data_IF_446180169272
#
_entry.id   IF_446180169272
#
_cell.length_a   1.000
_cell.length_b   1.000
_cell.length_c   1.000
_cell.angle_alpha   90.00
_cell.angle_beta   90.00
_cell.angle_gamma   90.00
#
_symmetry.space_group_name_H-M   'P 1'
#
loop_
_entity.id
_entity.type
_entity.pdbx_description
1 polymer ?
#
# COMPACT_ATOMS: atom_id res chain seq x y z
N UNK A 1 32.53 14.20 -20.29
CA UNK A 1 31.82 12.55 -20.34
C UNK A 1 30.20 13.38 -20.23
N UNK A 2 29.36 13.43 -20.88
CA UNK A 2 28.02 13.15 -21.57
C UNK A 2 27.71 12.47 -20.53
N UNK A 3 26.31 13.10 -19.36
CA UNK A 3 25.66 12.42 -18.59
C UNK A 3 24.69 11.46 -19.25
N UNK A 4 24.78 10.18 -19.22
CA UNK A 4 23.72 9.12 -20.08
C UNK A 4 22.29 9.51 -19.47
N UNK A 5 21.52 10.08 -20.34
CA UNK A 5 20.16 9.79 -20.67
C UNK A 5 19.19 8.83 -20.27
N UNK A 6 18.24 9.02 -19.30
CA UNK A 6 17.55 7.95 -19.13
C UNK A 6 15.92 8.60 -19.36
N UNK A 7 14.98 7.46 -19.39
CA UNK A 7 13.68 8.26 -20.29
C UNK A 7 12.63 6.94 -18.96
N UNK A 8 11.59 7.71 -18.77
CA UNK A 8 10.77 7.46 -17.75
C UNK A 8 9.33 7.78 -18.93
N UNK A 9 8.48 6.58 -19.42
CA UNK A 9 7.38 7.02 -19.37
C UNK A 9 6.66 6.22 -18.52
N UNK A 10 5.43 7.24 -18.75
CA UNK A 10 4.39 7.01 -17.33
C UNK A 10 4.70 7.56 -16.11
N UNK A 11 4.71 8.81 -16.27
CA UNK A 11 4.61 9.73 -15.03
C UNK A 11 3.39 10.04 -13.66
N UNK A 12 3.04 8.33 -13.63
CA UNK A 12 2.14 8.35 -12.69
C UNK A 12 3.28 8.12 -11.16
N UNK A 13 2.52 7.76 -9.93
CA UNK A 13 3.47 8.07 -8.89
C UNK A 13 4.68 6.99 -8.64
N UNK A 14 4.77 5.96 -9.39
CA UNK A 14 5.58 4.99 -9.53
C UNK A 14 6.46 5.75 -10.63
N UNK A 15 6.28 6.51 -12.20
CA UNK A 15 7.19 6.99 -12.96
C UNK A 15 7.77 8.08 -12.08
N UNK A 16 7.26 8.84 -11.11
CA UNK A 16 7.60 10.44 -10.60
C UNK A 16 8.74 10.00 -9.61
N UNK A 17 8.57 9.12 -8.67
CA UNK A 17 9.11 8.82 -7.72
C UNK A 17 10.50 8.35 -8.22
N UNK A 18 10.44 7.18 -8.97
CA UNK A 18 11.84 6.60 -9.81
C UNK A 18 12.51 7.56 -10.37
N UNK A 19 11.37 8.16 -10.93
CA UNK A 19 12.50 9.38 -12.17
C UNK A 19 13.50 10.86 -10.72
N UNK A 20 12.59 10.90 -10.15
CA UNK A 20 13.16 11.88 -9.10
C UNK A 20 14.36 11.05 -8.50
N UNK A 21 14.49 10.25 -7.92
CA UNK A 21 15.63 8.93 -7.39
C UNK A 21 16.86 9.12 -8.41
N UNK A 22 16.50 9.01 -9.92
CA UNK A 22 17.38 8.46 -11.08
C UNK A 22 18.16 10.02 -10.88
N UNK A 23 17.20 10.89 -10.76
CA UNK A 23 18.08 12.41 -11.70
C UNK A 23 18.60 12.34 -10.22
N UNK A 24 18.19 12.57 -8.58
CA UNK A 24 19.26 12.48 -7.59
C UNK A 24 20.72 11.76 -7.40
N UNK A 25 20.38 10.47 -8.19
CA UNK A 25 21.91 9.65 -8.55
C UNK A 25 23.03 10.53 -9.86
N UNK A 26 22.33 11.57 -10.20
CA UNK A 26 23.14 12.25 -11.66
C UNK A 26 22.95 12.50 -12.62
N UNK A 27 22.16 11.62 -13.44
CA UNK A 27 21.35 10.78 -14.69
C UNK A 27 20.51 12.25 -15.17
N UNK A 28 20.64 12.53 -16.11
CA UNK A 28 19.76 13.35 -17.03
C UNK A 28 18.19 12.24 -17.46
N UNK A 29 17.47 13.40 -17.18
CA UNK A 29 16.15 12.40 -17.65
C UNK A 29 15.26 13.24 -18.88
N UNK A 30 14.71 12.21 -19.03
CA UNK A 30 13.41 12.91 -20.44
C UNK A 30 12.26 12.08 -19.48
N UNK A 31 11.04 12.72 -19.25
CA UNK A 31 9.85 12.17 -18.75
C UNK A 31 8.47 12.34 -19.25
N UNK A 32 8.28 11.17 -20.08
CA UNK A 32 6.91 11.45 -21.38
C UNK A 32 5.93 10.92 -20.39
N UNK A 33 4.93 11.40 -20.69
CA UNK A 33 3.47 11.15 -20.27
C UNK A 33 2.67 11.08 -21.63
N UNK A 34 1.80 10.11 -21.89
CA UNK A 34 0.89 10.81 -23.19
C UNK A 34 -0.49 11.84 -22.55
N UNK A 35 -0.69 11.95 -21.41
CA UNK A 35 -1.50 13.15 -21.14
C UNK A 35 -0.67 14.39 -21.07
N UNK A 36 -0.60 15.55 -21.91
CA UNK A 36 -0.31 16.41 -22.30
C UNK A 36 -0.86 17.74 -20.80
N UNK A 37 -1.86 17.37 -20.28
CA UNK A 37 -2.68 18.03 -19.45
C UNK A 37 -1.67 17.80 -17.89
N UNK A 38 -1.46 16.35 -18.24
CA UNK A 38 -0.46 16.50 -16.78
C UNK A 38 0.85 16.75 -17.07
N UNK A 39 1.33 16.88 -18.06
CA UNK A 39 3.26 17.52 -18.42
C UNK A 39 3.02 18.76 -18.50
N UNK A 40 1.78 19.58 -18.60
CA UNK A 40 2.22 21.09 -17.99
C UNK A 40 1.74 21.06 -16.92
N UNK A 41 1.13 20.48 -16.17
CA UNK A 41 0.91 20.54 -14.42
C UNK A 41 2.37 20.09 -14.21
N UNK A 42 3.38 19.21 -14.02
CA UNK A 42 4.65 18.84 -13.79
C UNK A 42 5.28 20.15 -14.11
N UNK A 43 5.07 20.65 -15.45
CA UNK A 43 6.69 21.80 -15.50
C UNK A 43 5.73 22.96 -14.85
N UNK A 44 4.83 23.24 -14.51
CA UNK A 44 4.17 24.56 -12.92
C UNK A 44 5.01 23.34 -12.07
N UNK A 45 5.24 22.71 -11.78
CA UNK A 45 5.16 21.81 -10.36
C UNK A 45 4.25 21.09 -9.90
N UNK A 46 3.42 21.50 -10.29
CA UNK A 46 1.80 20.38 -9.62
C UNK A 46 2.02 19.42 -9.83
N UNK A 47 1.95 18.21 -8.83
CA UNK A 47 2.01 17.20 -8.72
C UNK A 47 0.63 16.50 -8.64
N UNK A 48 0.28 15.11 -9.66
CA UNK A 48 -0.86 14.46 -9.31
C UNK A 48 -0.54 13.67 -8.06
N UNK A 49 0.04 13.60 -7.09
CA UNK A 49 0.21 12.50 -5.95
C UNK A 49 0.82 13.64 -4.75
N UNK A 50 0.41 12.92 -3.71
CA UNK A 50 1.14 13.38 -2.44
C UNK A 50 2.06 12.75 -1.99
N UNK A 51 3.28 12.52 -1.86
CA UNK A 51 3.98 12.01 -1.32
C UNK A 51 5.55 12.92 -0.61
N UNK A 52 5.89 12.10 0.82
CA UNK A 52 6.88 13.27 1.54
C UNK A 52 8.31 13.00 0.52
N UNK A 53 8.61 14.51 1.01
CA UNK A 53 9.98 14.56 0.21
C UNK A 53 10.01 15.01 -1.46
N UNK A 54 9.32 14.75 -2.26
CA UNK A 54 9.26 14.36 -3.42
C UNK A 54 9.12 16.15 -3.98
N UNK A 55 8.23 16.66 -3.18
CA UNK A 55 8.36 18.30 -4.63
C UNK A 55 10.01 18.86 -4.30
N UNK A 56 10.56 18.84 -2.73
CA UNK A 56 11.99 19.01 -2.78
C UNK A 56 12.91 18.26 -3.50
N UNK A 57 12.83 17.44 -3.95
CA UNK A 57 13.43 15.87 -4.80
C UNK A 57 14.02 16.51 -6.07
N UNK A 58 12.07 16.84 -6.70
CA UNK A 58 12.00 17.49 -7.85
C UNK A 58 12.92 18.40 -8.23
N UNK A 59 12.37 19.65 -7.29
CA UNK A 59 12.99 20.83 -7.17
C UNK A 59 14.11 20.87 -7.55
N UNK A 60 15.13 20.21 -6.78
CA UNK A 60 16.44 19.85 -6.20
C UNK A 60 16.90 19.70 -7.35
N UNK A 61 16.44 18.73 -8.46
CA UNK A 61 16.81 18.02 -9.62
C UNK A 61 15.96 18.69 -10.82
N UNK A 62 15.30 19.71 -10.73
CA UNK A 62 14.88 20.54 -12.11
C UNK A 62 15.56 20.70 -13.10
N UNK A 63 17.05 20.82 -13.23
CA UNK A 63 17.91 21.23 -14.39
C UNK A 63 18.05 19.72 -14.97
N UNK A 64 17.76 18.62 -14.62
CA UNK A 64 18.18 17.41 -15.05
C UNK A 64 17.32 16.62 -15.39
N UNK A 65 15.57 17.03 -15.17
CA UNK A 65 14.79 16.65 -15.43
C UNK A 65 14.25 17.27 -16.72
N UNK A 66 13.54 16.74 -17.85
CA UNK A 66 12.82 17.14 -19.05
C UNK A 66 11.48 16.63 -19.45
N UNK A 67 10.34 17.05 -18.26
CA UNK A 67 9.02 16.60 -19.16
C UNK A 67 8.51 17.31 -20.25
N UNK A 68 7.95 16.16 -21.05
CA UNK A 68 7.45 16.05 -22.38
C UNK A 68 5.80 15.59 -22.68
N UNK A 69 5.71 15.55 -23.60
CA UNK A 69 4.26 14.78 -24.17
C UNK A 69 4.55 14.36 -25.30
N UNK A 70 5.93 14.90 -25.87
CA UNK A 70 6.32 14.02 -27.24
C UNK A 70 7.25 12.96 -27.06
N UNK A 71 6.91 11.94 -27.41
CA UNK A 71 7.57 10.62 -27.75
C UNK A 71 8.74 10.71 -28.34
N UNK A 72 8.89 11.20 -29.64
CA UNK A 72 10.26 11.61 -30.37
C UNK A 72 11.72 11.92 -29.26
N UNK A 73 11.41 12.52 -28.54
CA UNK A 73 12.17 13.02 -27.12
C UNK A 73 13.07 11.68 -26.81
N UNK A 74 12.21 10.49 -26.56
CA UNK A 74 12.89 9.43 -25.94
C UNK A 74 13.50 8.61 -26.90
N UNK A 75 13.91 8.97 -28.39
CA UNK A 75 15.13 8.31 -28.79
C UNK A 75 16.53 8.80 -28.32
N UNK A 76 16.83 9.93 -27.98
CA UNK A 76 17.63 10.42 -27.03
C UNK A 76 18.27 9.57 -25.83
N UNK A 77 17.61 9.18 -25.26
CA UNK A 77 17.82 7.97 -24.50
C UNK A 77 18.64 6.86 -24.48
N UNK A 78 19.48 6.30 -23.97
CA UNK A 78 19.97 4.91 -23.78
C UNK A 78 19.47 3.93 -23.02
N UNK A 79 17.98 4.21 -22.54
CA UNK A 79 17.57 3.32 -21.46
C UNK A 79 15.78 4.21 -21.13
N UNK A 80 14.90 3.59 -21.15
CA UNK A 80 13.39 4.24 -20.86
C UNK A 80 12.75 2.56 -20.14
N UNK A 81 12.41 3.35 -19.32
CA UNK A 81 11.93 2.56 -18.03
C UNK A 81 10.08 2.85 -18.39
N UNK A 82 9.51 1.89 -18.50
CA UNK A 82 7.50 2.16 -18.75
C UNK A 82 7.03 1.98 -17.43
N UNK A 83 6.76 3.04 -16.72
CA UNK A 83 6.15 2.94 -15.37
C UNK A 83 4.52 3.68 -15.37
N UNK A 84 3.94 3.52 -16.03
CA UNK A 84 2.63 3.68 -16.06
C UNK A 84 1.73 2.54 -14.74
N UNK A 85 0.87 3.45 -13.91
CA UNK A 85 0.29 2.48 -13.08
C UNK A 85 -0.67 1.27 -13.40
N UNK A 86 -1.26 0.36 -13.00
CA UNK A 86 -1.29 -0.71 -13.61
C UNK A 86 -3.38 -0.87 -12.82
N UNK A 87 -4.04 -0.16 -13.00
CA UNK A 87 -5.49 0.26 -12.77
C UNK A 87 -6.05 -1.61 -12.35
N UNK A 88 -6.61 -2.06 -11.13
CA UNK A 88 -7.04 -3.13 -11.09
C UNK A 88 -8.65 -3.12 -10.64
N UNK A 89 -9.62 -3.89 -10.74
CA UNK A 89 -11.22 -3.62 -10.83
C UNK A 89 -11.38 -4.17 -9.42
N UNK A 90 -12.89 -4.16 -8.82
CA UNK A 90 -13.10 -4.64 -7.76
C UNK A 90 -12.50 -6.47 -7.12
N UNK A 91 -12.43 -7.31 -8.16
CA UNK A 91 -12.11 -8.38 -8.76
C UNK A 91 -10.52 -9.05 -8.90
N UNK A 92 -9.74 -7.92 -8.52
CA UNK A 92 -8.25 -8.00 -8.60
C UNK A 92 -7.72 -8.03 -10.32
N UNK A 93 -8.79 -8.00 -11.07
CA UNK A 93 -8.42 -7.78 -12.20
C UNK A 93 -7.05 -6.87 -12.84
N UNK A 94 -6.49 -7.01 -13.05
CA UNK A 94 -5.53 -5.94 -13.93
C UNK A 94 -5.90 -4.94 -15.13
N UNK A 95 -6.11 -4.77 -15.71
CA UNK A 95 -6.42 -3.62 -16.71
C UNK A 95 -5.32 -3.61 -17.81
N UNK A 96 -4.69 -4.17 -18.56
CA UNK A 96 -2.89 -3.89 -18.76
C UNK A 96 -3.56 -3.02 -20.48
N UNK A 97 -4.40 -2.44 -20.53
CA UNK A 97 -4.27 -1.65 -22.44
C UNK A 97 -3.62 -1.12 -21.66
N UNK A 98 -3.37 0.48 -21.23
CA UNK A 98 -3.21 0.90 -20.69
C UNK A 98 -1.41 0.99 -20.72
N UNK A 99 -0.64 0.13 -20.61
CA UNK A 99 0.42 -0.45 -20.66
C UNK A 99 1.14 -0.72 -21.88
N UNK A 100 0.47 -1.44 -22.14
CA UNK A 100 0.40 -2.17 -23.72
C UNK A 100 0.29 -1.29 -25.21
N UNK A 101 0.14 0.00 -24.69
CA UNK A 101 -0.51 1.07 -25.77
C UNK A 101 0.97 1.57 -25.06
N UNK A 102 1.37 2.13 -24.40
CA UNK A 102 2.11 2.87 -23.93
C UNK A 102 3.96 2.08 -24.57
N UNK A 103 4.22 0.68 -23.80
CA UNK A 103 5.07 -0.04 -24.50
C UNK A 103 5.03 0.32 -25.56
N UNK A 104 3.79 -0.12 -27.02
CA UNK A 104 3.79 0.00 -28.58
C UNK A 104 4.47 1.97 -28.80
N UNK A 105 3.76 2.63 -28.09
CA UNK A 105 4.33 3.92 -28.38
C UNK A 105 6.02 4.35 -27.86
N UNK A 106 6.48 3.66 -26.95
CA UNK A 106 7.86 3.93 -26.59
C UNK A 106 8.42 3.10 -27.55
N UNK A 107 8.23 1.50 -28.09
CA UNK A 107 9.19 1.34 -28.67
C UNK A 107 9.17 1.53 -30.41
N UNK A 108 8.01 2.19 -30.67
CA UNK A 108 8.28 3.19 -31.99
C UNK A 108 9.38 3.78 -32.32
N UNK A 109 9.57 4.61 -31.10
CA UNK A 109 10.57 5.73 -30.66
C UNK A 109 12.20 5.02 -30.83
N UNK A 110 11.92 4.58 -29.81
CA UNK A 110 13.63 4.16 -29.09
C UNK A 110 14.40 3.50 -30.17
N UNK A 111 15.30 4.36 -29.92
CA UNK A 111 16.98 3.64 -30.98
C UNK A 111 16.76 1.77 -30.78
N UNK A 112 17.09 1.40 -31.66
CA UNK A 112 17.20 -0.39 -31.59
C UNK A 112 18.01 -0.84 -30.46
N UNK A 113 18.83 -0.17 -30.63
CA UNK A 113 20.17 -0.64 -29.52
C UNK A 113 19.98 -0.41 -27.50
N UNK A 114 18.93 0.61 -27.55
CA UNK A 114 18.57 1.05 -26.45
C UNK A 114 17.91 -0.16 -25.66
N UNK A 115 17.97 -0.14 -23.85
CA UNK A 115 17.26 -1.07 -23.20
C UNK A 115 15.82 -0.63 -23.02
N UNK A 116 14.68 -1.13 -22.90
CA UNK A 116 13.80 -0.67 -22.28
C UNK A 116 13.07 -1.40 -21.08
N UNK A 117 13.09 -1.41 -20.04
CA UNK A 117 12.83 -1.75 -18.73
C UNK A 117 11.15 -1.22 -18.58
N UNK A 118 10.07 -2.35 -18.17
CA UNK A 118 8.79 -2.50 -17.82
C UNK A 118 9.24 -2.43 -15.97
N UNK A 119 8.38 -1.62 -15.28
CA UNK A 119 8.81 -1.32 -14.16
C UNK A 119 7.17 -1.35 -13.28
N UNK A 120 5.93 -1.25 -13.94
CA UNK A 120 5.04 -1.71 -13.91
C UNK A 120 4.50 -2.62 -12.76
N UNK A 121 4.23 -3.26 -12.10
CA UNK A 121 3.60 -4.81 -11.65
C UNK A 121 3.22 -5.39 -12.56
N UNK A 122 3.31 -6.49 -13.06
CA UNK A 122 2.94 -7.23 -14.38
C UNK A 122 2.53 -8.79 -13.86
N UNK A 123 1.20 -9.05 -14.64
CA UNK A 123 1.25 -10.90 -13.80
C UNK A 123 2.30 -11.58 -14.64
N UNK A 124 2.77 -12.42 -14.10
CA UNK A 124 3.71 -13.77 -14.71
C UNK A 124 3.51 -13.93 -16.37
N UNK A 125 4.62 -14.20 -17.00
CA UNK A 125 4.48 -14.33 -18.14
C UNK A 125 4.05 -12.87 -19.49
N UNK A 126 4.21 -11.58 -18.79
CA UNK A 126 3.94 -10.92 -19.35
C UNK A 126 4.70 -10.35 -20.14
N UNK A 127 5.74 -9.65 -19.22
CA UNK A 127 7.34 -9.41 -20.25
C UNK A 127 7.70 -10.34 -21.05
N UNK A 128 7.59 -11.27 -21.29
CA UNK A 128 7.76 -12.56 -22.19
C UNK A 128 7.10 -12.59 -23.11
N UNK A 129 5.52 -12.56 -22.88
CA UNK A 129 4.99 -12.09 -24.24
C UNK A 129 5.41 -11.03 -25.01
N UNK A 130 5.75 -9.78 -24.93
CA UNK A 130 6.18 -8.74 -25.29
C UNK A 130 8.12 -8.52 -25.88
N UNK A 131 8.19 -9.50 -25.71
CA UNK A 131 9.68 -9.79 -26.19
C UNK A 131 9.69 -9.88 -28.24
N UNK A 132 10.23 -8.57 -28.65
CA UNK A 132 10.28 -8.32 -30.12
C UNK A 132 11.86 -8.74 -30.37
N UNK A 133 11.91 -9.33 -32.02
CA UNK A 133 13.07 -9.40 -32.32
C UNK A 133 14.02 -8.08 -32.07
N UNK A 134 14.97 -8.08 -31.86
CA UNK A 134 16.07 -6.91 -31.87
C UNK A 134 15.88 -6.08 -30.84
N UNK A 135 14.73 -6.55 -29.95
CA UNK A 135 14.57 -5.18 -28.68
C UNK A 135 15.41 -5.59 -27.14
N UNK A 136 15.55 -5.09 -26.47
CA UNK A 136 16.59 -5.34 -25.57
C UNK A 136 15.38 -4.96 -24.31
N UNK A 137 14.57 -5.96 -23.84
CA UNK A 137 13.75 -5.37 -23.20
C UNK A 137 13.84 -6.23 -21.75
N UNK A 138 13.47 -5.91 -20.25
CA UNK A 138 13.93 -6.08 -19.43
C UNK A 138 12.92 -5.98 -18.39
N UNK A 139 12.51 -6.44 -17.27
CA UNK A 139 11.35 -6.14 -16.25
C UNK A 139 12.54 -5.96 -15.08
N UNK A 140 11.90 -4.89 -13.98
CA UNK A 140 12.18 -4.51 -12.73
C UNK A 140 11.32 -4.39 -12.22
N UNK A 141 11.46 -5.30 -10.62
CA UNK A 141 10.04 -5.29 -9.68
C UNK A 141 10.51 -3.91 -9.00
N UNK A 142 9.21 -3.16 -8.57
CA UNK A 142 8.88 -2.09 -8.28
C UNK A 142 8.90 -2.61 -6.23
N UNK A 143 9.47 -1.72 -5.13
CA UNK A 143 9.62 -2.17 -4.44
C UNK A 143 8.61 -0.72 -3.17
N UNK A 144 8.04 0.31 -3.71
CA UNK A 144 7.94 1.72 -2.81
C UNK A 144 6.87 1.45 -2.46
N UNK A 145 6.70 2.18 -1.34
CA UNK A 145 5.45 2.46 0.01
C UNK A 145 5.16 3.48 -0.25
N UNK A 146 3.73 4.06 -0.39
CA UNK A 146 3.37 5.07 0.20
C UNK A 146 3.37 5.78 1.00
N UNK A 147 3.78 7.08 1.07
CA UNK A 147 4.45 7.76 2.27
C UNK A 147 6.09 7.60 2.10
N UNK A 148 6.64 6.64 1.76
CA UNK A 148 8.14 6.20 1.93
C UNK A 148 8.83 6.07 1.01
N UNK A 149 8.52 6.55 -0.68
CA UNK A 149 8.28 6.17 -1.79
C UNK A 149 9.91 7.20 -2.10
N UNK A 150 9.57 7.88 -1.77
CA UNK A 150 11.00 8.73 -1.99
C UNK A 150 12.20 8.06 -1.61
N UNK A 151 12.14 7.78 0.06
CA UNK A 151 13.11 6.99 0.25
C UNK A 151 13.58 5.75 0.01
N UNK A 152 12.62 4.99 -0.32
CA UNK A 152 13.20 3.51 -1.42
C UNK A 152 13.03 3.51 -2.18
N UNK A 153 12.97 4.80 -2.90
CA UNK A 153 13.44 4.77 -4.72
C UNK A 153 15.08 5.75 -4.42
N UNK A 154 15.16 6.43 -3.74
CA UNK A 154 16.42 7.02 -3.22
C UNK A 154 17.74 6.00 -2.99
N UNK A 155 17.14 4.73 -1.99
CA UNK A 155 17.80 3.98 -0.87
C UNK A 155 17.17 2.30 -1.44
N UNK A 156 17.00 1.61 -2.25
CA UNK A 156 16.42 0.43 -2.61
C UNK A 156 17.41 -0.67 -1.64
N UNK A 157 16.90 -1.29 -1.24
CA UNK A 157 17.38 -3.00 0.11
C UNK A 157 18.09 -3.57 -1.18
N UNK A 158 17.50 -3.70 -2.57
CA UNK A 158 17.91 -4.33 -3.45
C UNK A 158 17.19 -4.45 -4.74
N UNK A 159 17.97 -3.96 -6.07
CA UNK A 159 17.35 -4.54 -7.42
C UNK A 159 16.86 -6.00 -7.72
N UNK A 160 15.46 -6.25 -7.99
CA UNK A 160 14.91 -7.53 -8.86
C UNK A 160 14.99 -6.85 -10.24
N UNK A 161 15.89 -7.93 -11.00
CA UNK A 161 15.71 -7.74 -12.65
C UNK A 161 15.21 -8.97 -13.60
N UNK A 162 14.33 -9.06 -14.34
CA UNK A 162 13.52 -9.80 -14.99
C UNK A 162 14.28 -10.06 -16.41
N UNK A 163 14.73 -10.74 -17.35
CA UNK A 163 15.65 -10.90 -18.23
C UNK A 163 15.61 -12.41 -18.76
N UNK A 164 15.65 -12.70 -19.85
CA UNK A 164 16.09 -13.54 -20.77
C UNK A 164 16.73 -14.74 -19.88
N UNK A 165 18.13 -14.36 -19.95
CA UNK A 165 19.51 -15.11 -19.49
C UNK A 165 20.13 -14.31 -17.93
N UNK A 166 20.06 -14.89 -16.71
CA UNK A 166 20.05 -14.37 -15.70
C UNK A 166 21.78 -14.65 -15.30
N UNK A 167 22.52 -15.45 -16.03
CA UNK A 167 23.70 -15.36 -15.73
C UNK A 167 24.38 -14.48 -17.11
N UNK A 168 23.56 -13.84 -18.06
CA UNK A 168 24.76 -12.84 -18.78
C UNK A 168 24.76 -11.73 -18.07
N UNK A 169 25.89 -11.16 -18.46
CA UNK A 169 25.60 -9.62 -18.06
C UNK A 169 24.86 -8.36 -18.30
N UNK A 170 23.98 -7.75 -17.70
CA UNK A 170 23.23 -6.53 -18.17
C UNK A 170 23.96 -5.88 -18.83
N UNK A 171 23.20 -4.91 -20.16
CA UNK A 171 23.56 -4.07 -20.53
C UNK A 171 24.39 -2.90 -20.23
N UNK A 172 25.85 -2.40 -20.27
CA UNK A 172 26.53 -1.20 -19.78
C UNK A 172 25.61 -0.41 -19.05
N UNK A 173 24.73 0.00 -19.64
CA UNK A 173 24.56 1.23 -19.68
C UNK A 173 23.59 1.00 -18.36
N UNK A 174 22.45 -0.46 -18.56
CA UNK A 174 21.52 -0.49 -17.23
C UNK A 174 22.49 -0.82 -16.00
N UNK A 175 23.96 -1.85 -16.19
CA UNK A 175 24.60 -1.81 -15.33
C UNK A 175 24.77 -0.55 -14.24
N UNK A 176 25.32 0.21 -15.10
CA UNK A 176 25.65 1.32 -14.63
C UNK A 176 24.60 2.21 -13.77
N UNK A 177 23.91 2.46 -14.28
CA UNK A 177 22.14 2.98 -13.74
C UNK A 177 21.90 1.92 -12.06
N UNK A 178 21.99 1.18 -12.41
CA UNK A 178 21.60 0.11 -11.12
C UNK A 178 22.85 0.17 -10.30
N UNK A 179 24.03 0.13 -10.55
CA UNK A 179 25.07 0.16 -9.76
C UNK A 179 25.37 1.86 -8.81
N UNK A 180 24.65 2.71 -9.30
CA UNK A 180 24.42 4.28 -8.97
C UNK A 180 23.49 4.00 -7.05
N UNK A 181 22.71 3.24 -7.24
CA UNK A 181 22.02 3.09 -5.89
C UNK A 181 22.56 2.18 -4.64
N UNK A 182 23.94 1.32 -5.55
CA UNK A 182 24.81 0.98 -3.95
C UNK A 182 24.06 -0.17 -3.63
N UNK A 183 23.27 -0.95 -4.10
CA UNK A 183 22.33 -2.46 -3.72
C UNK A 183 22.54 -3.18 -4.43
N UNK A 184 22.54 -4.60 -4.07
CA UNK A 184 22.63 -5.82 -4.81
C UNK A 184 21.71 -5.77 -5.82
N UNK A 185 21.90 -6.21 -6.34
CA UNK A 185 21.10 -7.02 -8.18
C UNK A 185 21.17 -7.95 -8.16
N UNK A 186 19.84 -8.54 -8.15
CA UNK A 186 19.55 -9.87 -8.40
C UNK A 186 18.84 -9.76 -9.93
N UNK A 187 19.63 -10.35 -10.86
CA UNK A 187 18.97 -11.28 -11.99
C UNK A 187 18.36 -12.15 -12.05
N UNK A 188 17.17 -12.41 -12.51
CA UNK A 188 16.45 -13.53 -12.56
C UNK A 188 15.57 -13.55 -14.00
N UNK A 189 14.85 -14.79 -14.41
CA UNK A 189 14.23 -14.83 -15.14
C UNK A 189 12.46 -14.29 -15.48
N UNK A 190 12.36 -13.83 -16.30
CA UNK A 190 10.87 -12.51 -16.46
C UNK A 190 9.69 -13.39 -15.31
N UNK A 191 9.70 -14.39 -15.47
CA UNK A 191 8.48 -14.65 -15.02
C UNK A 191 8.47 -14.90 -13.35
N UNK A 192 10.43 -15.27 -13.04
CA UNK A 192 10.32 -15.70 -11.88
C UNK A 192 10.37 -14.22 -10.89
N UNK A 193 10.90 -12.65 -11.58
CA UNK A 193 10.89 -11.67 -11.09
C UNK A 193 9.33 -10.91 -10.87
N UNK A 194 8.53 -11.46 -12.11
CA UNK A 194 7.10 -11.16 -12.10
C UNK A 194 6.49 -11.64 -10.61
N UNK A 195 6.89 -12.94 -10.79
CA UNK A 195 6.34 -13.79 -9.26
C UNK A 195 7.10 -13.16 -7.94
N UNK A 196 8.33 -12.77 -8.14
CA UNK A 196 9.15 -12.58 -7.17
C UNK A 196 8.47 -11.52 -6.19
N UNK A 197 7.42 -10.64 -7.00
CA UNK A 197 6.80 -9.36 -6.50
C UNK A 197 5.67 -9.78 -5.39
N UNK A 198 4.81 -11.18 -6.40
CA UNK A 198 3.55 -11.48 -5.72
C UNK A 198 4.41 -12.30 -4.41
N UNK A 199 5.21 -12.87 -4.25
CA UNK A 199 5.82 -13.90 -3.55
C UNK A 199 6.48 -12.87 -2.61
N UNK A 200 7.13 -11.56 -2.39
CA UNK A 200 6.83 -10.74 -0.80
C UNK A 200 5.85 -10.44 -0.46
N UNK A 201 4.97 -9.82 -1.21
CA UNK A 201 3.42 -9.67 -0.61
C UNK A 201 2.61 -11.10 -0.09
N UNK A 202 3.03 -12.13 -0.33
CA UNK A 202 2.05 -13.31 0.00
C UNK A 202 3.13 -13.75 1.43
N UNK A 203 4.50 -13.45 1.56
CA UNK A 203 5.03 -13.24 2.64
C UNK A 203 4.85 -12.68 3.86
N UNK A 204 4.63 -11.15 3.61
CA UNK A 204 3.67 -10.23 4.46
C UNK A 204 2.41 -10.68 4.81
N UNK A 205 1.77 -11.21 3.86
CA UNK A 205 0.27 -12.00 3.97
C UNK A 205 0.25 -12.90 5.14
N UNK A 206 0.92 -14.12 4.57
CA UNK A 206 1.38 -14.88 5.97
C UNK A 206 1.81 -14.38 7.30
N UNK A 207 2.52 -13.45 7.88
CA UNK A 207 2.94 -12.99 9.13
C UNK A 207 1.45 -12.24 9.60
N UNK A 208 0.80 -11.80 8.61
CA UNK A 208 -0.03 -11.00 8.88
C UNK A 208 -1.41 -11.98 9.40
N UNK A 209 -1.30 -13.01 8.81
CA UNK A 209 -2.49 -14.03 9.34
C UNK A 209 -2.22 -14.92 10.43
N UNK A 210 -0.86 -14.93 10.33
CA UNK A 210 0.25 -15.78 11.78
C UNK A 210 -0.49 -14.93 13.27
N UNK A 211 0.03 -13.53 13.08
CA UNK A 211 0.30 -12.63 13.84
C UNK A 211 -1.56 -12.38 14.65
N UNK A 212 -2.28 -11.75 13.21
CA UNK A 212 -4.01 -11.95 13.81
C UNK A 212 -4.34 -13.31 14.63
N UNK A 213 -4.02 -14.63 13.97
CA UNK A 213 -4.04 -15.86 14.30
C UNK A 213 -4.29 -16.17 15.72
N UNK A 214 -3.30 -16.05 16.35
CA UNK A 214 -2.14 -16.12 17.30
C UNK A 214 -2.62 -14.85 18.16
N UNK A 215 -3.07 -13.50 18.10
CA UNK A 215 -3.46 -12.83 18.50
C UNK A 215 -4.94 -13.31 19.09
N UNK A 216 -5.91 -13.79 18.19
CA UNK A 216 -7.51 -14.43 19.23
C UNK A 216 -6.74 -15.34 19.92
N UNK A 217 -5.95 -16.14 19.77
CA UNK A 217 -5.67 -17.12 20.89
C UNK A 217 -4.87 -16.48 22.22
N UNK A 218 -4.24 -15.30 22.03
CA UNK A 218 -3.80 -14.43 23.43
C UNK A 218 -5.32 -14.07 24.00
N UNK A 219 -6.30 -13.14 23.49
CA UNK A 219 -7.86 -12.57 23.78
C UNK A 219 -8.32 -13.74 24.72
N UNK A 220 -8.23 -15.09 24.50
CA UNK A 220 -8.96 -16.39 25.15
C UNK A 220 -7.89 -16.96 26.12
N UNK A 221 -6.81 -17.02 25.61
CA UNK A 221 -6.25 -18.06 27.04
C UNK A 221 -5.22 -16.95 27.87
N UNK A 222 -5.35 -15.60 27.85
CA UNK A 222 -4.78 -14.62 29.09
C UNK A 222 -3.37 -14.46 28.47
N UNK A 223 -2.91 -14.93 27.29
CA UNK A 223 -1.43 -14.62 26.77
C UNK A 223 -1.73 -12.97 26.19
N UNK A 224 -0.48 -12.02 26.65
CA UNK A 224 -0.64 -11.00 25.51
C UNK A 224 0.59 -11.12 24.39
N UNK A 225 0.41 -10.54 22.95
CA UNK A 225 0.61 -11.27 21.20
C UNK A 225 1.72 -10.02 21.88
N UNK A 226 1.49 -8.80 22.33
CA UNK A 226 2.68 -7.87 22.42
C UNK A 226 4.34 -8.09 23.27
N UNK A 227 4.18 -8.94 24.24
CA UNK A 227 4.61 -9.58 25.16
C UNK A 227 5.92 -10.79 24.27
N UNK A 228 4.83 -11.43 22.90
CA UNK A 228 5.22 -12.70 22.73
C UNK A 228 6.26 -12.14 21.44
N UNK A 229 5.87 -10.84 20.55
CA UNK A 229 6.43 -10.02 19.37
C UNK A 229 7.88 -10.26 19.05
N UNK A 230 8.26 -9.51 20.51
CA UNK A 230 10.03 -8.82 20.92
C UNK A 230 10.54 -10.54 20.99
N UNK A 231 10.26 -11.66 21.20
CA UNK A 231 11.23 -13.16 21.22
C UNK A 231 10.64 -13.36 19.84
N UNK A 232 9.30 -13.38 19.04
CA UNK A 232 9.85 -13.86 17.58
C UNK A 232 10.66 -13.17 16.74
N UNK A 233 11.03 -11.68 16.71
CA UNK A 233 11.66 -10.86 16.53
C UNK A 233 13.19 -10.94 16.38
N UNK A 234 13.84 -11.59 17.88
CA UNK A 234 15.07 -12.25 17.92
C UNK A 234 15.35 -13.28 17.17
N UNK A 235 14.51 -14.35 16.74
CA UNK A 235 14.66 -15.69 15.86
C UNK A 235 15.24 -14.97 14.52
N UNK A 236 16.51 -15.36 14.39
CA UNK A 236 16.72 -15.07 12.62
C UNK A 236 16.31 -15.37 11.62
N UNK A 237 15.04 -16.82 12.42
CA UNK A 237 14.85 -17.24 10.70
C UNK A 237 13.33 -16.45 11.00
N UNK A 238 12.90 -15.62 11.32
CA UNK A 238 11.93 -14.75 11.60
C UNK A 238 12.48 -13.55 10.83
N UNK A 239 13.25 -12.99 11.67
CA UNK A 239 14.26 -11.87 11.70
C UNK A 239 13.48 -10.13 12.19
N UNK A 240 14.15 -9.45 12.50
CA UNK A 240 14.01 -8.12 12.98
C UNK A 240 12.80 -7.30 12.81
N UNK A 241 12.71 -7.21 11.05
CA UNK A 241 12.11 -6.72 10.44
C UNK A 241 10.34 -7.06 10.23
N UNK A 242 10.49 -8.18 10.45
CA UNK A 242 9.26 -9.07 10.27
C UNK A 242 7.85 -8.39 10.64
N UNK A 243 6.94 -8.29 9.69
CA UNK A 243 5.40 -7.82 9.76
C UNK A 243 4.48 -8.74 11.09
N UNK A 244 4.52 -8.52 12.68
CA UNK A 244 3.86 -9.43 13.50
C UNK A 244 2.84 -8.45 14.27
N UNK A 245 2.74 -7.22 13.89
CA UNK A 245 1.24 -6.51 14.24
C UNK A 245 -0.02 -6.97 13.79
N UNK A 246 -1.36 -7.76 14.95
CA UNK A 246 -2.53 -7.96 14.26
C UNK A 246 -3.03 -6.37 13.38
N UNK A 247 -4.26 -7.13 12.94
CA UNK A 247 -5.28 -6.02 12.41
C UNK A 247 -6.50 -6.49 12.66
N UNK A 248 -7.13 -5.54 11.41
CA UNK A 248 -8.21 -5.84 11.40
C UNK A 248 -8.68 -6.63 9.77
N UNK A 249 -7.86 -7.52 9.83
CA UNK A 249 -7.42 -8.02 8.27
C UNK A 249 -6.25 -7.47 7.31
N UNK A 250 -6.55 -8.01 6.14
CA UNK A 250 -5.33 -7.65 5.35
C UNK A 250 -6.03 -6.29 4.85
N UNK A 251 -4.97 -5.29 4.33
CA UNK A 251 -5.19 -4.06 3.57
C UNK A 251 -5.08 -3.22 3.39
N UNK A 252 -5.35 -2.84 1.89
CA UNK A 252 -4.50 -2.35 0.63
C UNK A 252 -4.36 -3.29 -0.73
N UNK A 253 -4.98 -2.37 -2.14
CA UNK A 253 -5.57 -3.31 -3.01
C UNK A 253 -4.40 -4.32 -3.36
N UNK A 254 -2.95 -3.42 -3.26
CA UNK A 254 -1.90 -4.20 -4.11
C UNK A 254 -1.91 -5.81 -3.18
N UNK A 255 -2.07 -6.08 -2.19
CA UNK A 255 -2.26 -7.31 -1.39
C UNK A 255 -3.31 -8.33 -1.81
N UNK A 256 -4.26 -7.43 -1.62
CA UNK A 256 -5.79 -8.23 -2.31
C UNK A 256 -5.41 -8.65 -3.69
N UNK A 257 -5.01 -7.79 -4.64
CA UNK A 257 -5.43 -7.94 -6.11
C UNK A 257 -4.15 -9.26 -6.59
N UNK A 258 -3.05 -9.56 -5.49
CA UNK A 258 -1.92 -10.55 -5.32
C UNK A 258 -2.95 -11.54 -4.75
N UNK A 259 -3.46 -11.90 -3.89
CA UNK A 259 -4.10 -12.95 -3.31
C UNK A 259 -5.12 -13.90 -4.66
N UNK A 260 -5.96 -12.61 -4.72
CA UNK A 260 -6.76 -13.00 -5.71
C UNK A 260 -5.75 -13.53 -7.38
N UNK A 261 -4.88 -13.02 -7.50
CA UNK A 261 -3.68 -13.27 -8.64
C UNK A 261 -3.44 -14.98 -8.64
N UNK A 262 -3.35 -14.85 -7.26
CA UNK A 262 -2.91 -16.39 -6.88
C UNK A 262 -4.06 -17.03 -7.08
N UNK A 263 -4.97 -17.14 -6.59
CA UNK A 263 -6.13 -18.02 -6.26
C UNK A 263 -6.23 -18.75 -8.16
N UNK A 264 -6.33 -16.94 -9.04
CA UNK A 264 -7.14 -16.94 -10.53
C UNK A 264 -5.63 -18.40 -10.97
N UNK A 265 -4.74 -17.89 -11.13
CA UNK A 265 -3.09 -18.61 -11.42
C UNK A 265 -3.30 -20.23 -10.60
N UNK A 266 -3.67 -20.54 -9.76
CA UNK A 266 -4.30 -21.84 -9.14
C UNK A 266 -5.44 -22.58 -9.66
N UNK A 267 -6.42 -21.98 -10.51
CA UNK A 267 -7.84 -22.51 -10.64
C UNK A 267 -6.85 -22.73 -12.23
N UNK A 268 -6.65 -21.74 -13.12
CA UNK A 268 -6.34 -21.85 -14.34
C UNK A 268 -5.23 -23.34 -14.69
N UNK A 269 -4.29 -23.13 -13.59
CA UNK A 269 -2.99 -24.20 -13.88
C UNK A 269 -3.27 -25.72 -13.28
N UNK A 270 -4.73 -25.54 -12.14
CA UNK A 270 -4.60 -26.95 -11.60
C UNK A 270 -3.43 -27.36 -10.36
N UNK A 271 -3.87 -25.72 -9.53
CA UNK A 271 -2.43 -26.20 -8.37
C UNK A 271 -3.11 -25.68 -7.26
N UNK A 272 -2.81 -26.32 -6.04
CA UNK A 272 -3.60 -25.54 -4.73
C UNK A 272 -3.11 -24.35 -4.23
N UNK A 273 -4.12 -23.75 -3.83
CA UNK A 273 -4.47 -22.43 -3.18
C UNK A 273 -5.56 -22.29 -2.00
N UNK A 274 -5.53 -23.39 -1.39
CA UNK A 274 -6.14 -23.83 -0.28
C UNK A 274 -5.63 -22.59 1.12
N UNK A 275 -4.41 -22.74 1.27
CA UNK A 275 -3.51 -21.74 2.66
C UNK A 275 -3.79 -20.11 1.95
N UNK A 276 -3.73 -19.81 0.62
CA UNK A 276 -4.34 -18.59 0.24
C UNK A 276 -5.61 -18.20 0.66
N UNK A 277 -6.27 -18.98 0.24
CA UNK A 277 -7.71 -18.92 0.46
C UNK A 277 -8.17 -19.00 2.23
N UNK A 278 -7.77 -19.55 2.94
CA UNK A 278 -7.65 -19.40 4.14
C UNK A 278 -7.02 -18.25 4.67
N UNK A 279 -6.21 -17.38 4.42
CA UNK A 279 -5.38 -15.97 4.48
C UNK A 279 -6.96 -15.14 4.09
N UNK A 280 -7.50 -15.54 2.97
CA UNK A 280 -8.85 -14.60 2.53
C UNK A 280 -9.83 -14.55 4.06
N UNK A 281 -9.90 -16.09 4.30
CA UNK A 281 -10.97 -16.24 5.03
C UNK A 281 -10.43 -15.37 6.79
N UNK A 282 -9.61 -15.83 6.92
CA UNK A 282 -8.73 -15.09 7.87
C UNK A 282 -9.01 -13.57 7.83
N UNK A 283 -8.57 -12.97 7.23
CA UNK A 283 -8.89 -11.47 7.31
C UNK A 283 -9.81 -10.75 6.80
N UNK A 284 -11.43 -11.52 6.16
CA UNK A 284 -12.54 -11.50 6.66
C UNK A 284 -12.90 -11.26 7.59
N UNK A 285 -12.76 -12.97 8.46
CA UNK A 285 -12.79 -12.62 10.16
C UNK A 285 -12.11 -11.75 11.28
N UNK A 286 -11.13 -10.95 10.48
CA UNK A 286 -10.92 -10.12 11.33
C UNK A 286 -11.36 -8.80 11.69
N UNK A 287 -11.35 -8.58 9.68
CA UNK A 287 -12.07 -7.11 9.70
C UNK A 287 -13.56 -7.00 10.54
N UNK A 288 -14.09 -8.12 10.68
CA UNK A 288 -15.56 -8.02 11.44
C UNK A 288 -15.09 -8.31 12.99
N UNK A 289 -14.42 -8.42 13.70
CA UNK A 289 -13.76 -8.48 15.08
C UNK A 289 -14.61 -6.97 15.80
N UNK A 290 -14.68 -5.74 15.30
CA UNK A 290 -15.13 -4.54 15.80
C UNK A 290 -16.43 -4.84 15.76
N UNK A 291 -16.83 -5.48 15.03
CA UNK A 291 -18.44 -5.83 14.59
C UNK A 291 -19.17 -6.63 15.78
N UNK A 292 -18.31 -7.97 16.11
CA UNK A 292 -18.38 -8.70 16.77
C UNK A 292 -18.16 -8.34 18.27
N UNK A 293 -17.75 -7.81 18.91
CA UNK A 293 -17.29 -7.08 20.22
C UNK A 293 -18.73 -6.22 20.37
N UNK A 294 -18.57 -5.20 19.50
CA UNK A 294 -19.56 -4.06 19.74
C UNK A 294 -21.12 -5.46 19.79
N UNK A 295 -21.47 -6.22 19.22
CA UNK A 295 -22.51 -7.12 19.37
C UNK A 295 -22.83 -7.39 21.12
N UNK A 296 -21.60 -8.47 20.94
CA UNK A 296 -21.06 -8.73 22.88
C UNK A 296 -21.60 -7.50 23.46
N UNK A 297 -20.82 -6.64 23.65
CA UNK A 297 -20.53 -5.92 24.30
C UNK A 297 -21.50 -4.70 24.74
N UNK A 298 -22.38 -4.41 23.45
CA UNK A 298 -23.60 -3.23 23.74
C UNK A 298 -24.35 -3.18 23.09
N UNK A 299 -24.60 -4.01 21.34
CA UNK A 299 -25.44 -3.33 20.60
C UNK A 299 -26.71 -4.76 20.97
N UNK A 300 -26.56 -5.96 21.38
CA UNK A 300 -27.74 -6.71 22.35
C UNK A 300 -27.84 -6.33 23.86
N UNK A 301 -27.09 -5.64 24.19
CA UNK A 301 -27.77 -5.39 25.99
C UNK A 301 -27.88 -3.78 26.22
N UNK A 302 -28.44 -3.08 25.47
CA UNK A 302 -28.08 -1.86 24.91
C UNK A 302 -29.61 -0.87 23.72
N UNK A 303 -30.60 -1.09 24.69
CA UNK A 303 -31.84 -0.09 23.88
C UNK A 303 -31.11 1.03 22.43
N UNK A 304 -32.04 1.18 21.46
CA UNK A 304 -31.05 1.80 20.67
C UNK A 304 -30.22 2.46 20.73
N UNK A 305 -28.89 2.04 20.55
CA UNK A 305 -27.29 2.35 21.03
C UNK A 305 -27.02 3.05 19.89
N UNK A 306 -25.60 4.25 20.17
CA UNK A 306 -25.40 4.98 19.47
C UNK A 306 -23.78 4.95 19.70
N UNK A 307 -23.16 4.54 18.52
CA UNK A 307 -21.85 4.31 18.34
C UNK A 307 -20.64 5.41 17.66
N UNK A 308 -19.88 5.62 18.28
CA UNK A 308 -18.64 6.66 17.67
C UNK A 308 -17.90 5.84 16.82
N UNK A 309 -17.80 6.15 16.03
CA UNK A 309 -16.68 5.93 14.86
C UNK A 309 -15.23 6.73 14.46
N UNK A 310 -14.26 6.88 14.62
CA UNK A 310 -12.91 7.80 14.19
C UNK A 310 -12.11 6.71 13.63
N UNK A 311 -12.31 7.50 12.42
CA UNK A 311 -11.31 6.88 10.75
C UNK A 311 -12.20 6.23 10.03
N UNK A 312 -12.16 6.58 9.05
CA UNK A 312 -12.96 6.11 7.46
C UNK A 312 -12.28 6.04 6.46
N UNK A 313 -10.82 6.27 6.21
CA UNK A 313 -9.77 5.77 5.35
C UNK A 313 -9.13 4.60 5.73
N UNK A 314 -9.03 3.31 5.13
CA UNK A 314 -8.47 2.36 5.09
C UNK A 314 -7.15 2.20 6.15
N UNK A 315 -5.75 3.57 6.23
CA UNK A 315 -5.18 3.61 7.17
C UNK A 315 -4.93 5.54 7.14
N UNK A 316 -3.66 5.65 7.79
CA UNK A 316 -3.32 7.23 8.45
C UNK A 316 -2.72 7.51 6.98
N UNK A 317 -2.88 8.48 6.69
CA UNK A 317 -2.31 9.55 5.67
C UNK A 317 -2.93 9.37 4.34
N UNK A 318 -4.06 8.79 4.21
CA UNK A 318 -4.85 8.75 2.77
C UNK A 318 -6.25 9.28 2.70
N UNK A 319 -7.34 9.65 1.54
CA UNK A 319 -8.45 9.90 1.73
C UNK A 319 -8.77 8.73 1.04
N UNK A 320 -8.24 7.56 0.26
CA UNK A 320 -8.94 6.37 -0.02
C UNK A 320 -9.76 5.54 1.03
N UNK A 321 -10.49 5.01 0.77
CA UNK A 321 -11.78 4.54 1.89
C UNK A 321 -11.50 2.96 1.07
N UNK A 322 -11.32 2.75 -0.43
CA UNK A 322 -10.96 1.42 -0.91
C UNK A 322 -10.88 0.10 -0.01
N UNK A 323 -11.85 -0.80 0.27
CA UNK A 323 -11.45 -1.70 1.24
C UNK A 323 -11.42 -1.62 2.88
N UNK A 324 -11.42 -0.36 3.11
CA UNK A 324 -11.91 0.09 4.48
C UNK A 324 -12.11 -0.69 5.55
N UNK A 325 -11.30 -1.09 6.91
CA UNK A 325 -12.39 -1.78 7.79
C UNK A 325 -13.51 -1.06 8.57
N UNK A 326 -13.33 0.44 8.42
CA UNK A 326 -14.36 1.20 9.17
C UNK A 326 -15.89 1.41 8.13
N UNK A 327 -15.40 1.35 6.71
CA UNK A 327 -16.75 1.34 6.23
C UNK A 327 -17.32 0.10 5.64
N UNK A 328 -16.72 -1.29 6.10
CA UNK A 328 -16.95 -2.45 6.04
C UNK A 328 -17.99 -2.84 7.54
N UNK A 329 -17.55 -2.02 8.90
CA UNK A 329 -18.86 -2.12 10.28
C UNK A 329 -19.60 -1.08 9.77
N UNK A 330 -19.43 0.07 9.00
CA UNK A 330 -20.37 0.37 8.57
C UNK A 330 -21.54 0.42 8.15
N UNK A 331 -21.49 -0.72 6.97
CA UNK A 331 -22.45 -1.60 6.27
C UNK A 331 -23.43 -2.05 7.24
N UNK A 332 -22.64 -2.51 8.23
CA UNK A 332 -23.26 -3.31 8.90
C UNK A 332 -24.19 -2.66 10.17
N UNK A 333 -23.93 -1.58 10.87
CA UNK A 333 -24.49 -0.54 11.77
C UNK A 333 -25.59 0.02 11.00
N UNK A 334 -26.02 -0.18 9.94
CA UNK A 334 -27.08 0.74 9.38
C UNK A 334 -28.24 0.26 10.23
N UNK A 335 -28.58 -0.72 11.20
CA UNK A 335 -29.94 -0.68 11.83
C UNK A 335 -29.66 0.25 12.95
N UNK A 336 -28.31 0.55 13.59
CA UNK A 336 -27.80 1.95 14.68
C UNK A 336 -27.47 3.49 14.31
N UNK A 337 -27.73 3.94 15.58
CA UNK A 337 -26.91 5.37 15.17
C UNK A 337 -25.51 4.91 15.29
N UNK A 338 -24.80 6.21 14.28
CA UNK A 338 -23.52 6.13 14.46
C UNK A 338 -23.06 7.53 14.38
N UNK A 339 -22.08 8.11 14.83
CA UNK A 339 -21.11 8.99 14.91
C UNK A 339 -20.11 8.68 14.06
N UNK A 340 -19.26 9.80 13.21
CA UNK A 340 -18.45 9.03 12.15
C UNK A 340 -17.34 10.72 12.26
N UNK A 341 -16.18 10.49 12.61
CA UNK A 341 -15.13 11.34 12.13
C UNK A 341 -14.39 11.22 11.84
N UNK A 342 -13.62 11.41 10.18
CA UNK A 342 -11.97 11.37 9.66
C UNK A 342 -11.70 12.77 9.45
N UNK A 343 -10.65 13.00 9.67
CA UNK A 343 -9.66 14.19 9.54
C UNK A 343 -9.57 14.52 7.53
N UNK A 344 -9.68 13.61 6.67
CA UNK A 344 -9.40 13.56 5.92
C UNK A 344 -10.74 13.18 4.51
N UNK A 345 -11.01 11.78 4.99
CA UNK A 345 -12.60 11.53 4.37
C UNK A 345 -14.03 11.93 4.98
N UNK A 346 -14.75 12.62 4.04
CA UNK A 346 -16.22 13.10 4.58
C UNK A 346 -16.83 11.94 4.72
N UNK A 347 -17.74 12.22 5.74
CA UNK A 347 -18.67 11.25 6.43
C UNK A 347 -19.80 10.80 5.07
N UNK A 348 -19.70 11.68 3.96
CA UNK A 348 -20.81 10.83 3.30
C UNK A 348 -19.96 9.83 2.47
N UNK A 349 -18.67 9.10 2.52
CA UNK A 349 -18.31 8.41 2.28
C UNK A 349 -18.74 6.96 2.92
N UNK A 350 -19.36 7.25 4.40
CA UNK A 350 -20.50 6.42 4.96
C UNK A 350 -21.67 5.54 4.47
N UNK A 351 -21.68 4.18 3.90
CA UNK A 351 -22.64 4.37 3.24
C UNK A 351 -24.05 3.57 4.24
N UNK A 352 -24.09 4.37 5.54
CA UNK A 352 -25.01 4.10 6.40
C UNK A 352 -26.11 5.43 6.93
N UNK A 353 -27.16 5.29 6.13
CA UNK A 353 -27.99 6.91 6.30
C UNK A 353 -28.42 7.03 7.63
N UNK A 354 -28.46 6.20 8.92
CA UNK A 354 -28.44 6.25 10.08
C UNK A 354 -26.87 7.48 10.77
N UNK A 355 -25.88 7.28 9.89
CA UNK A 355 -24.51 7.71 10.07
C UNK A 355 -24.43 9.03 10.09
N UNK A 356 -24.17 9.77 11.21
CA UNK A 356 -23.92 11.30 11.05
C UNK A 356 -22.22 11.85 11.77
N UNK A 357 -22.00 12.54 10.61
CA UNK A 357 -20.70 13.00 10.45
C UNK A 357 -20.69 14.16 11.60
N UNK A 358 -19.46 13.96 12.47
CA UNK A 358 -18.94 15.29 13.30
C UNK A 358 -18.14 15.58 13.18
N UNK A 359 -17.81 17.39 13.43
CA UNK A 359 -17.01 18.00 13.58
C UNK A 359 -15.73 17.76 13.89
N UNK A 360 -15.43 17.04 14.85
CA UNK A 360 -14.48 16.57 16.05
C UNK A 360 -14.51 15.34 16.64
N UNK A 361 -13.50 14.48 17.36
CA UNK A 361 -13.41 13.65 17.89
C UNK A 361 -14.46 13.45 19.12
N UNK A 362 -14.27 14.50 19.55
CA UNK A 362 -15.21 14.90 20.99
C UNK A 362 -16.43 14.96 20.63
N UNK A 363 -17.11 15.29 19.65
CA UNK A 363 -18.11 15.76 19.27
C UNK A 363 -18.91 14.49 18.40
N UNK A 364 -18.06 13.54 18.14
CA UNK A 364 -18.25 11.71 17.71
C UNK A 364 -18.64 10.84 19.37
N UNK A 365 -17.81 11.54 19.96
CA UNK A 365 -18.02 10.52 21.48
C UNK A 365 -19.46 11.18 21.94
N UNK A 366 -19.92 12.12 21.70
CA UNK A 366 -21.17 13.09 22.53
C UNK A 366 -22.42 11.94 22.81
N UNK A 367 -22.51 11.35 24.26
CA UNK A 367 -23.44 10.82 24.33
C UNK A 367 -23.56 8.88 23.74
N UNK A 368 -22.56 8.72 23.10
CA UNK A 368 -21.96 7.39 22.20
C UNK A 368 -21.65 6.35 23.33
N UNK A 369 -22.44 5.06 23.34
CA UNK A 369 -21.76 3.82 24.25
C UNK A 369 -20.60 3.18 24.29
N UNK A 370 -20.37 3.37 22.79
CA UNK A 370 -18.71 2.89 22.86
C UNK A 370 -18.12 3.79 21.68
N UNK A 371 -16.93 4.04 21.71
CA UNK A 371 -15.65 4.69 20.72
C UNK A 371 -14.95 3.02 19.91
N UNK A 372 -14.96 3.13 18.80
CA UNK A 372 -14.07 2.19 17.97
C UNK A 372 -12.89 3.11 17.34
N UNK A 373 -12.17 3.15 17.27
CA UNK A 373 -11.24 4.01 16.27
C UNK A 373 -10.69 2.54 15.67
N UNK A 374 -10.89 3.02 14.21
CA UNK A 374 -11.19 2.65 12.97
C UNK A 374 -9.77 2.75 11.96
N UNK A 375 -9.04 3.98 12.32
CA UNK A 375 -8.08 4.32 11.22
C UNK A 375 -7.00 4.62 12.77
N UNK A 376 -5.72 4.57 12.68
CA UNK A 376 -5.09 4.94 13.62
C UNK A 376 -4.27 6.02 13.52
N UNK A 377 -5.13 7.23 12.82
CA UNK A 377 -4.31 8.58 12.76
C UNK A 377 -4.02 8.76 13.86
N UNK A 378 -2.55 9.36 13.83
CA UNK A 378 -1.63 10.19 14.45
C UNK A 378 -2.66 11.02 15.48
N UNK A 379 -3.69 11.67 14.93
CA UNK A 379 -3.78 12.90 16.18
C UNK A 379 -4.84 12.07 17.06
N UNK A 380 -5.58 10.75 17.03
CA UNK A 380 -6.22 10.13 17.97
C UNK A 380 -5.64 10.08 19.20
N UNK A 381 -4.29 9.09 18.84
CA UNK A 381 -3.03 9.20 19.77
C UNK A 381 -2.28 10.27 20.82
N UNK A 382 -3.42 11.32 20.99
CA UNK A 382 -3.21 12.87 21.39
C UNK A 382 -4.41 13.07 22.44
N UNK A 383 -5.65 12.04 22.17
CA UNK A 383 -6.84 12.72 22.51
C UNK A 383 -6.58 12.96 24.08
N UNK A 384 -7.49 13.32 24.74
CA UNK A 384 -7.49 14.18 26.16
C UNK A 384 -8.79 13.02 26.56
N UNK A 385 -8.49 11.49 27.02
CA UNK A 385 -9.02 10.85 27.39
C UNK A 385 -10.29 10.90 28.41
N UNK A 386 -9.50 11.82 29.48
CA UNK A 386 -11.09 12.32 30.36
C UNK A 386 -11.83 12.70 29.73
N UNK A 387 -11.38 14.24 29.02
CA UNK A 387 -12.45 14.56 28.43
C UNK A 387 -13.70 13.38 27.32
N UNK A 388 -12.98 12.72 26.68
CA UNK A 388 -13.88 11.59 26.01
C UNK A 388 -14.49 10.56 26.96
N UNK A 389 -14.12 10.34 27.85
CA UNK A 389 -14.48 9.45 29.14
C UNK A 389 -16.06 10.78 29.58
N UNK A 390 -15.83 11.56 29.30
CA UNK A 390 -16.84 12.39 29.92
C UNK A 390 -17.55 12.84 28.97
N UNK A 391 -17.46 12.55 28.00
CA UNK A 391 -18.70 12.77 26.68
C UNK A 391 -19.20 11.47 26.56
N UNK A 392 -18.65 10.22 26.42
CA UNK A 392 -19.45 9.13 26.05
C UNK A 392 -20.43 8.66 27.66
N UNK A 393 -21.64 8.19 27.13
CA UNK A 393 -22.34 7.47 27.89
C UNK A 393 -21.69 6.03 28.09
N UNK A 394 -21.50 5.08 27.71
CA UNK A 394 -21.10 4.33 28.22
C UNK A 394 -19.03 4.20 28.61
N UNK A 395 -18.56 3.01 28.67
CA UNK A 395 -16.76 3.10 29.26
C UNK A 395 -16.08 2.62 27.98
N UNK A 396 -16.59 1.81 27.03
CA UNK A 396 -16.21 0.85 26.23
C UNK A 396 -15.21 1.83 24.77
N UNK A 397 -14.02 1.60 24.86
CA UNK A 397 -13.14 1.78 23.73
C UNK A 397 -12.62 0.15 22.72
N UNK A 398 -13.13 0.42 21.69
CA UNK A 398 -12.36 -0.42 20.70
C UNK A 398 -11.04 0.39 20.03
N UNK A 399 -9.87 -0.21 20.59
CA UNK A 399 -8.72 0.12 19.96
C UNK A 399 -8.01 -0.63 19.11
N UNK A 400 -8.34 -1.82 18.20
CA UNK A 400 -7.86 -2.54 17.61
C UNK A 400 -6.18 -2.59 17.27
N UNK A 401 -5.81 -1.26 17.05
CA UNK A 401 -4.67 -0.31 16.40
C UNK A 401 -3.46 0.03 17.75
N UNK A 402 -3.95 -0.18 18.88
CA UNK A 402 -3.05 0.35 19.84
C UNK A 402 -2.83 1.88 19.92
N UNK A 403 -3.95 2.89 19.46
CA UNK A 403 -3.66 3.89 19.70
C UNK A 403 -3.52 4.76 20.40
N UNK A 404 -4.14 4.74 21.56
CA UNK A 404 -4.25 4.89 22.68
C UNK A 404 -3.13 4.54 23.87
N UNK A 405 -2.87 5.29 25.03
CA UNK A 405 -2.27 5.08 25.45
C UNK A 405 -2.97 3.94 26.84
N UNK A 406 -2.95 2.46 27.08
CA UNK A 406 -3.81 1.76 28.17
C UNK A 406 -3.80 1.96 29.67
N UNK A 407 -2.91 2.94 30.06
CA UNK A 407 -2.82 3.33 31.48
C UNK A 407 -3.77 4.30 31.68
N UNK A 408 -3.64 5.51 30.40
CA UNK A 408 -4.12 6.52 30.19
C UNK A 408 -5.87 6.44 30.67
N UNK A 409 -6.58 5.36 29.15
CA UNK A 409 -7.67 4.82 29.22
C UNK A 409 -7.71 4.07 30.91
N UNK A 410 -7.39 3.59 31.46
CA UNK A 410 -7.64 3.37 32.89
C UNK A 410 -7.54 4.18 33.69
N UNK A 411 -7.26 5.21 34.05
CA UNK A 411 -6.82 6.82 34.47
C UNK A 411 -8.31 7.23 34.24
N UNK A 412 -8.62 7.07 32.83
CA UNK A 412 -10.07 8.02 32.41
C UNK A 412 -11.19 6.92 32.96
N UNK A 413 -11.33 5.58 33.35
CA UNK A 413 -12.28 5.10 33.55
C UNK A 413 -12.99 4.23 32.48
N UNK A 414 -12.06 4.41 31.25
CA UNK A 414 -12.41 3.54 29.61
C UNK A 414 -11.97 2.62 30.19
N UNK A 415 -12.91 0.92 29.99
CA UNK A 415 -12.33 -0.25 29.44
C UNK A 415 -12.40 -0.11 27.70
N UNK A 416 -10.42 -0.66 27.58
CA UNK A 416 -9.99 -0.40 26.10
C UNK A 416 -9.71 -1.77 25.69
N UNK A 417 -10.28 -2.03 24.73
CA UNK A 417 -10.14 -3.17 24.10
C UNK A 417 -9.25 -3.14 22.91
N UNK A 418 -8.56 -4.27 22.93
CA UNK A 418 -7.75 -4.33 21.82
C UNK A 418 -7.42 -5.69 21.23
N UNK A 419 -6.85 -5.91 20.25
CA UNK A 419 -6.70 -7.22 19.39
C UNK A 419 -5.37 -7.54 20.40
N UNK A 420 -5.38 -8.91 20.27
CA UNK A 420 -4.09 -9.85 20.67
C UNK A 420 -3.67 -9.99 22.29
N UNK A 421 -5.02 -9.45 23.52
CA UNK A 421 -4.39 -8.85 24.67
C UNK A 421 -6.11 -9.33 25.72
N UNK A 422 -6.01 -10.64 26.21
CA UNK A 422 -7.48 -10.18 27.42
C UNK A 422 -7.32 -9.31 27.94
N UNK A 423 -8.44 -8.85 28.23
CA UNK A 423 -9.30 -7.76 29.40
C UNK A 423 -8.97 -7.79 30.68
#
# INVERSE_FOLDING_TARGET
>A
MTSEVIGYAGMTHLGLNSAAAAADKGFGLVCYDPDPLLIAALERGELPVVEPDLPELLEKNARRIRFTADPDELASCGMVYVAPDVPTDDHGQSDLGRIDALISQVDAVLRPDAVMVILSQVPPGFTRGRLRAGRTLYYQVETLIFGRAVERALYPERFIVGCAEPRQPLPPVFARFLASFGCPILPMRYESAELAKISINMCLVASVGVANTMAELCEQTGADWSEIVPALKLDKRIGQYSYLAPGLGIAGGNLERDLATVCNFADRYGTDAGVVRAWVANSRHRRDWALRTLYREVLSRTDDPVIAVLGLAYKQDTHSTKNSPSIALLENLKPFRVRVFDPVVPATAAPNPRCHGAASEREACEGADALAIMTPWGQFSKLDLGAIAAKLRGKLVLDPYCVLNAAECRKAGLRRLTLGVQD
#
